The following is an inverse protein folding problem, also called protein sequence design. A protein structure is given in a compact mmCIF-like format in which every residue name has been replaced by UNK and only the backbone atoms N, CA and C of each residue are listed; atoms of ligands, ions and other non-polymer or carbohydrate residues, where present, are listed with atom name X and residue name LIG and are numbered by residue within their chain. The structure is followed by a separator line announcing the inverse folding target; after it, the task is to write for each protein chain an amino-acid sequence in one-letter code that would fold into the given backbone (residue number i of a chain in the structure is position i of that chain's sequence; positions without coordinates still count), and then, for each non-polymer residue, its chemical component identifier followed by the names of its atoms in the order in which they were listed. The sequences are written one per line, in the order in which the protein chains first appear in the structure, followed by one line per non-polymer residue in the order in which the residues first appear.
data_IF_962627596725
#
_entry.id   IF_962627596725
#
_cell.length_a   1.000
_cell.length_b   1.000
_cell.length_c   1.000
_cell.angle_alpha   90.00
_cell.angle_beta   90.00
_cell.angle_gamma   90.00
#
_symmetry.space_group_name_H-M   'P 1'
#
loop_
_entity.id
_entity.type
_entity.pdbx_description
1 polymer ?
#
# COMPACT_ATOMS: atom_id res chain seq x y z
N UNK A 1 -24.71 -8.55 -4.42
CA UNK A 1 -23.59 -8.53 -3.87
C UNK A 1 -23.11 -6.96 -3.06
N UNK A 2 -22.56 -7.45 -2.13
CA UNK A 2 -22.06 -5.79 -1.36
C UNK A 2 -20.87 -4.97 -2.26
N UNK A 3 -21.34 -3.85 -2.45
CA UNK A 3 -20.57 -2.47 -3.34
C UNK A 3 -19.93 -3.52 -4.23
N UNK A 4 -21.00 -4.15 -4.74
CA UNK A 4 -20.84 -4.98 -6.55
C UNK A 4 -19.01 -5.60 -6.11
N UNK A 5 -18.81 -6.07 -5.20
CA UNK A 5 -17.12 -6.22 -5.19
C UNK A 5 -17.49 -8.11 -5.56
N UNK A 6 -16.09 -7.87 -6.89
CA UNK A 6 -15.59 -9.33 -7.60
C UNK A 6 -14.44 -9.62 -7.70
N UNK A 7 -14.17 -10.96 -7.55
CA UNK A 7 -12.49 -11.81 -7.99
C UNK A 7 -12.63 -11.87 -8.65
N UNK A 8 -11.88 -11.87 -9.59
CA UNK A 8 -10.98 -11.84 -10.43
C UNK A 8 -9.61 -12.38 -11.46
N UNK A 9 -8.92 -12.63 -12.69
CA UNK A 9 -8.02 -13.12 -12.90
C UNK A 9 -7.80 -11.75 -14.22
N UNK A 10 -6.46 -11.30 -13.98
CA UNK A 10 -6.07 -9.91 -15.03
C UNK A 10 -5.50 -10.71 -15.62
N UNK A 11 -5.23 -10.79 -16.93
CA UNK A 11 -4.24 -10.99 -17.65
C UNK A 11 -2.83 -10.61 -17.79
N UNK A 12 -2.16 -10.34 -17.59
CA UNK A 12 -0.73 -9.63 -18.13
C UNK A 12 -0.33 -10.31 -19.13
N UNK A 13 1.09 -10.08 -19.95
CA UNK A 13 1.32 -10.74 -21.35
C UNK A 13 1.08 -12.37 -20.96
N UNK A 14 2.08 -12.91 -19.90
CA UNK A 14 2.74 -14.18 -19.58
C UNK A 14 2.34 -15.42 -18.89
N UNK A 15 1.69 -14.17 -17.40
CA UNK A 15 1.02 -14.46 -16.43
C UNK A 15 -0.37 -13.96 -15.85
N UNK A 16 -0.97 -14.28 -14.80
CA UNK A 16 -2.72 -14.36 -14.52
C UNK A 16 -1.93 -13.73 -12.90
N UNK A 17 -2.73 -12.18 -12.51
CA UNK A 17 -2.59 -11.63 -11.05
C UNK A 17 -4.25 -11.59 -10.84
N UNK A 18 -4.38 -12.12 -9.50
CA UNK A 18 -5.65 -11.64 -8.58
C UNK A 18 -5.92 -10.29 -8.70
N UNK A 19 -7.18 -10.39 -8.99
CA UNK A 19 -7.84 -8.82 -9.47
C UNK A 19 -8.91 -8.58 -8.21
N UNK A 20 -9.51 -8.15 -7.29
CA UNK A 20 -10.49 -7.47 -6.64
C UNK A 20 -11.14 -5.68 -7.31
N UNK A 21 -12.01 -6.16 -7.92
CA UNK A 21 -13.24 -5.00 -8.17
C UNK A 21 -14.29 -4.37 -7.22
N UNK A 22 -14.64 -3.56 -6.99
CA UNK A 22 -15.55 -3.19 -6.06
C UNK A 22 -16.77 -1.65 -6.39
N UNK A 23 -17.79 -1.35 -6.03
CA UNK A 23 -18.26 0.26 -6.66
C UNK A 23 -19.04 0.37 -7.71
N UNK A 24 -19.33 1.39 -8.33
CA UNK A 24 -20.22 1.22 -9.22
C UNK A 24 -19.97 2.80 -10.10
N UNK A 25 -18.79 3.90 -9.48
CA UNK A 25 -18.64 4.83 -10.22
C UNK A 25 -17.81 5.07 -10.90
N UNK A 26 -18.44 6.04 -11.78
CA UNK A 26 -17.72 6.12 -12.98
C UNK A 26 -15.97 6.18 -13.39
N UNK A 27 -15.24 6.93 -11.82
CA UNK A 27 -13.81 7.23 -12.12
C UNK A 27 -13.55 5.89 -11.71
N UNK A 28 -11.74 5.35 -11.97
CA UNK A 28 -11.46 4.51 -11.41
C UNK A 28 -10.38 4.41 -10.39
N UNK A 29 -10.62 4.05 -9.94
CA UNK A 29 -9.56 4.12 -8.09
C UNK A 29 -8.80 3.15 -8.18
N UNK A 30 -7.25 2.94 -8.40
CA UNK A 30 -6.45 1.91 -8.13
C UNK A 30 -5.86 2.10 -6.58
N UNK A 31 -6.16 0.79 -5.84
CA UNK A 31 -5.21 0.82 -3.92
C UNK A 31 -4.22 -0.16 -4.80
N UNK A 32 -2.99 0.60 -4.32
CA UNK A 32 -1.53 -0.58 -3.94
C UNK A 32 -1.55 -0.24 -3.19
N UNK A 33 -1.30 -1.80 -2.18
CA UNK A 33 -1.21 -2.20 -0.98
C UNK A 33 -0.45 -2.37 -0.27
N UNK A 34 0.27 -1.84 0.80
CA UNK A 34 1.68 -2.20 1.65
C UNK A 34 1.78 -4.03 1.32
N UNK A 35 3.20 -4.36 1.81
CA UNK A 35 3.65 -5.96 2.25
C UNK A 35 2.87 -6.33 2.94
N UNK A 36 2.62 -7.52 2.26
CA UNK A 36 1.81 -8.28 3.09
C UNK A 36 2.07 -9.61 3.25
N UNK A 37 1.80 -10.34 4.11
CA UNK A 37 1.92 -11.98 4.15
C UNK A 37 1.20 -12.98 3.68
N UNK A 38 0.08 -12.39 2.92
CA UNK A 38 -0.93 -13.18 2.12
C UNK A 38 -1.18 -12.11 0.80
N UNK A 39 -1.57 -13.17 -0.40
CA UNK A 39 -2.60 -12.33 -1.64
C UNK A 39 -3.93 -11.74 -0.94
N UNK A 40 -4.22 -10.98 -2.12
CA UNK A 40 -5.85 -10.52 -2.17
C UNK A 40 -7.06 -11.42 -2.14
N UNK A 41 -6.98 -12.72 -2.55
CA UNK A 41 -7.56 -14.04 -2.68
C UNK A 41 -8.88 -14.13 -1.90
N UNK A 42 -10.06 -13.95 -1.91
CA UNK A 42 -10.76 -14.49 -0.94
C UNK A 42 -11.41 -13.21 0.38
N UNK A 43 -10.63 -11.91 -0.12
CA UNK A 43 -10.64 -10.43 0.43
C UNK A 43 -11.79 -10.10 0.23
N UNK A 44 -12.41 -9.69 -1.04
CA UNK A 44 -13.33 -9.31 -1.78
C UNK A 44 -14.57 -8.09 -1.08
N UNK A 45 -15.20 -8.84 -0.19
CA UNK A 45 -16.06 -8.43 0.31
C UNK A 45 -15.65 -7.23 1.83
N UNK A 46 -14.30 -8.19 2.28
CA UNK A 46 -13.74 -6.91 3.56
C UNK A 46 -13.34 -5.79 3.28
N UNK A 47 -12.36 -6.04 1.79
CA UNK A 47 -11.91 -4.73 1.63
C UNK A 47 -12.92 -3.71 0.96
N UNK A 48 -14.06 -4.50 0.49
CA UNK A 48 -15.21 -3.39 0.05
C UNK A 48 -16.06 -3.11 0.98
N UNK A 49 -15.85 -3.60 2.09
CA UNK A 49 -16.55 -2.78 3.07
C UNK A 49 -15.62 -1.79 4.05
N UNK A 50 -14.29 -2.21 3.99
CA UNK A 50 -12.94 -1.37 4.76
C UNK A 50 -13.29 0.44 3.96
N UNK A 51 -13.60 -0.19 2.67
CA UNK A 51 -13.28 1.35 1.30
C UNK A 51 -14.15 1.80 0.96
N UNK A 52 -15.99 0.95 1.61
CA UNK A 52 -16.79 1.67 0.82
C UNK A 52 -17.15 3.15 0.82
N UNK A 53 -16.48 3.92 1.68
CA UNK A 53 -16.77 4.92 1.06
C UNK A 53 -16.54 5.57 -0.23
N UNK A 54 -15.37 4.66 -1.06
CA UNK A 54 -15.54 5.11 -2.37
C UNK A 54 -16.21 4.32 -2.82
N UNK A 55 -17.19 3.66 -3.33
CA UNK A 55 -17.58 2.68 -3.71
C UNK A 55 -19.04 3.32 -4.89
N UNK A 56 -19.49 4.82 -4.29
CA UNK A 56 -19.99 5.41 -5.03
C UNK A 56 -19.89 6.25 -6.13
N UNK A 57 -18.72 6.58 -5.94
CA UNK A 57 -18.05 7.78 -7.08
C UNK A 57 -16.90 6.80 -7.63
N UNK A 58 -16.34 5.86 -7.29
CA UNK A 58 -15.37 4.91 -7.75
C UNK A 58 -15.85 3.57 -8.26
N UNK A 59 -15.09 2.79 -9.05
CA UNK A 59 -15.13 1.70 -9.63
C UNK A 59 -13.60 1.56 -8.68
N UNK A 60 -13.39 1.07 -7.77
CA UNK A 60 -12.14 0.54 -7.79
C UNK A 60 -11.09 -0.60 -7.39
N UNK A 61 -10.03 -0.69 -7.99
CA UNK A 61 -9.51 -2.40 -8.56
C UNK A 61 -8.27 -2.49 -7.37
N UNK A 62 -7.86 -3.35 -6.92
CA UNK A 62 -6.79 -3.74 -6.01
C UNK A 62 -6.04 -4.98 -7.07
N UNK A 63 -4.61 -5.06 -7.03
CA UNK A 63 -3.74 -5.71 -8.15
C UNK A 63 -3.17 -6.49 -7.04
N UNK A 64 -3.08 -7.98 -6.95
CA UNK A 64 -2.36 -8.85 -6.30
C UNK A 64 -1.14 -8.04 -7.17
N UNK A 65 0.50 -8.72 -6.15
CA UNK A 65 1.64 -8.60 -6.39
C UNK A 65 1.37 -10.03 -7.75
N UNK A 66 2.59 -10.33 -8.62
CA UNK A 66 2.65 -11.43 -9.22
C UNK A 66 2.66 -13.03 -8.47
N UNK A 67 1.66 -13.86 -8.62
CA UNK A 67 2.30 -15.22 -8.11
C UNK A 67 3.92 -15.53 -7.88
N UNK A 68 3.99 -15.67 -9.06
CA UNK A 68 5.56 -15.72 -9.19
C UNK A 68 6.56 -14.64 -8.90
N UNK A 69 7.12 -14.65 -7.98
CA UNK A 69 7.91 -12.96 -7.83
C UNK A 69 9.44 -13.90 -8.04
N UNK A 70 10.10 -13.27 -9.18
CA UNK A 70 11.77 -13.36 -9.56
C UNK A 70 12.65 -13.09 -8.40
N UNK A 71 13.54 -13.54 -8.37
CA UNK A 71 14.76 -12.56 -7.41
C UNK A 71 15.45 -11.27 -8.20
N UNK A 72 16.04 -10.49 -7.32
CA UNK A 72 15.70 -9.16 -7.70
C UNK A 72 15.07 -8.95 -8.38
N UNK A 73 13.45 -8.61 -7.88
CA UNK A 73 12.61 -7.32 -8.44
C UNK A 73 12.78 -6.33 -7.13
N UNK A 74 12.63 -5.70 -8.22
CA UNK A 74 12.26 -4.09 -7.66
C UNK A 74 10.69 -3.46 -7.69
N UNK A 75 10.82 -2.49 -6.23
CA UNK A 75 9.34 -1.84 -6.41
C UNK A 75 8.65 -1.14 -7.73
N UNK A 76 9.77 -0.93 -8.61
CA UNK A 76 9.97 -0.55 -10.12
C UNK A 76 9.09 -1.41 -10.97
N UNK A 77 9.88 -2.79 -10.50
CA UNK A 77 8.95 -3.41 -12.14
C UNK A 77 7.51 -4.08 -11.32
N UNK A 78 7.24 -3.74 -9.99
CA UNK A 78 5.87 -4.15 -9.16
C UNK A 78 5.31 -2.90 -10.12
N UNK A 79 5.65 -1.40 -10.83
CA UNK A 79 5.19 -0.18 -10.87
C UNK A 79 4.41 -1.05 -12.18
N UNK A 80 5.46 -1.87 -13.39
CA UNK A 80 5.32 -2.24 -14.26
C UNK A 80 4.25 -3.28 -14.68
N UNK A 81 3.90 -3.87 -13.66
CA UNK A 81 2.83 -4.85 -13.54
C UNK A 81 1.37 -3.99 -13.14
N UNK A 82 1.26 -3.30 -12.28
CA UNK A 82 0.34 -2.29 -12.19
C UNK A 82 -0.34 -2.21 -13.46
N UNK A 83 0.86 -0.84 -14.22
CA UNK A 83 0.69 -0.36 -14.75
C UNK A 83 -0.06 -1.00 -16.44
N UNK A 84 0.56 -2.27 -16.30
CA UNK A 84 -0.03 -3.66 -17.30
C UNK A 84 -1.31 -3.94 -17.29
N UNK A 85 -1.59 -4.21 -15.90
CA UNK A 85 -3.28 -4.45 -15.39
C UNK A 85 -3.55 -3.57 -15.65
N UNK A 86 -3.63 -2.24 -16.03
CA UNK A 86 -4.14 -0.97 -15.90
C UNK A 86 -4.69 -1.21 -17.57
N UNK A 87 -3.31 -1.11 -18.49
CA UNK A 87 -3.98 -1.30 -19.90
C UNK A 87 -4.54 -2.66 -20.09
N UNK A 88 -4.51 -3.74 -19.33
CA UNK A 88 -5.19 -4.95 -19.72
C UNK A 88 -6.76 -5.07 -19.56
N UNK A 89 -6.81 -3.83 -18.72
CA UNK A 89 -8.39 -3.70 -18.44
C UNK A 89 -8.64 -2.20 -18.80
N UNK A 90 -8.14 -1.45 -19.81
CA UNK A 90 -8.27 -0.29 -20.16
C UNK A 90 -8.49 0.59 -19.40
N UNK A 91 -7.90 0.96 -18.61
CA UNK A 91 -8.21 1.60 -17.75
C UNK A 91 -6.67 3.07 -17.47
N UNK A 92 -7.26 4.13 -17.90
CA UNK A 92 -6.54 5.03 -18.39
C UNK A 92 -7.02 6.78 -17.29
N UNK A 93 -5.96 7.31 -16.46
CA UNK A 93 -6.17 8.62 -15.75
C UNK A 93 -7.01 8.41 -14.70
N UNK A 94 -6.54 7.20 -13.73
CA UNK A 94 -7.36 6.91 -12.83
C UNK A 94 -6.61 7.19 -11.53
N UNK A 95 -7.55 7.85 -10.40
CA UNK A 95 -7.13 8.20 -9.54
C UNK A 95 -5.89 6.96 -8.41
N UNK A 96 -5.35 6.97 -8.15
CA UNK A 96 -3.95 6.03 -7.09
C UNK A 96 -3.77 6.28 -6.29
N UNK A 97 -3.86 5.57 -5.14
CA UNK A 97 -3.72 5.61 -3.89
C UNK A 97 -2.68 4.20 -3.10
N UNK A 98 -1.53 4.40 -2.95
CA UNK A 98 -0.65 3.66 -2.10
C UNK A 98 -0.24 3.62 -1.05
N UNK A 99 -0.02 2.82 -0.32
CA UNK A 99 0.00 2.29 1.40
C UNK A 99 1.45 1.66 1.34
N UNK A 100 2.52 1.91 2.17
CA UNK A 100 3.25 2.05 2.23
C UNK A 100 4.50 1.44 1.17
N UNK A 101 4.91 0.51 0.90
CA UNK A 101 5.43 -0.31 -0.15
C UNK A 101 4.46 -0.04 -1.66
N UNK A 102 3.30 -0.32 -1.56
CA UNK A 102 2.34 0.28 -2.17
C UNK A 102 2.58 2.27 -2.83
N UNK A 103 2.59 2.56 -2.16
CA UNK A 103 3.31 4.15 -2.08
C UNK A 103 4.56 4.19 -2.51
N UNK A 104 5.88 3.22 -2.57
CA UNK A 104 6.63 3.33 -3.17
C UNK A 104 6.40 2.90 -5.06
N UNK A 105 5.11 1.31 -4.96
CA UNK A 105 5.01 1.22 -6.47
C UNK A 105 4.37 2.74 -6.90
N UNK A 106 3.51 3.38 -6.43
CA UNK A 106 2.51 4.21 -6.86
C UNK A 106 3.29 5.74 -7.58
N UNK A 107 4.22 5.75 -6.46
CA UNK A 107 5.39 6.85 -7.16
C UNK A 107 6.01 6.48 -8.09
N UNK A 108 6.81 5.16 -8.68
CA UNK A 108 6.99 4.51 -10.24
C UNK A 108 6.37 4.68 -11.14
N UNK A 109 4.72 4.16 -11.03
CA UNK A 109 3.74 4.23 -11.59
C UNK A 109 3.47 5.93 -12.40
N UNK A 110 3.53 6.56 -11.15
CA UNK A 110 3.12 7.94 -11.91
C UNK A 110 4.49 8.71 -12.29
N UNK A 111 5.11 8.11 -12.13
CA UNK A 111 6.39 8.36 -13.03
C UNK A 111 6.92 8.15 -14.22
N UNK A 112 6.73 6.39 -14.80
CA UNK A 112 7.12 6.03 -15.54
C UNK A 112 5.49 6.08 -16.47
N UNK A 113 4.60 5.80 -16.19
CA UNK A 113 3.59 6.02 -16.78
C UNK A 113 2.10 7.37 -16.36
N UNK A 114 2.91 8.53 -16.58
CA UNK A 114 1.86 9.82 -16.25
C UNK A 114 0.64 9.72 -16.91
N UNK A 115 -0.10 9.18 -17.87
CA UNK A 115 -0.68 8.74 -18.62
C UNK A 115 -1.61 7.76 -18.20
N UNK A 116 -1.25 7.15 -17.19
CA UNK A 116 -2.28 6.25 -15.67
C UNK A 116 -2.87 6.91 -15.07
N UNK A 117 -2.33 8.14 -14.45
CA UNK A 117 -2.14 8.79 -13.36
C UNK A 117 -2.36 10.07 -13.09
N UNK A 118 -4.23 10.25 -12.56
CA UNK A 118 -4.98 11.21 -12.62
C UNK A 118 -4.24 12.36 -11.44
N UNK A 119 -4.20 11.62 -9.97
CA UNK A 119 -4.32 12.08 -8.55
C UNK A 119 -3.76 10.82 -8.22
N UNK A 120 -2.46 11.40 -6.97
CA UNK A 120 -1.86 10.44 -6.23
C UNK A 120 -1.92 10.54 -4.51
N UNK A 121 -2.36 9.55 -3.89
CA UNK A 121 -2.34 9.83 -2.36
C UNK A 121 -1.02 8.60 -2.33
N UNK A 122 -0.04 9.24 -1.47
CA UNK A 122 1.17 8.89 -1.11
C UNK A 122 1.16 8.24 0.44
N UNK A 123 0.50 7.03 1.15
CA UNK A 123 0.06 6.72 2.61
C UNK A 123 1.66 5.98 3.47
N UNK A 124 1.69 6.85 4.55
CA UNK A 124 2.84 5.99 5.05
C UNK A 124 4.02 5.26 4.43
N UNK A 125 4.62 5.88 3.34
CA UNK A 125 5.92 5.57 3.10
C UNK A 125 6.27 6.27 2.78
N UNK A 126 8.02 5.77 1.74
CA UNK A 126 8.97 6.36 1.41
C UNK A 126 9.36 6.81 0.00
N UNK A 127 10.20 7.59 0.12
CA UNK A 127 10.77 7.76 -1.79
C UNK A 127 12.15 7.24 -1.83
N UNK A 128 13.36 6.96 -0.34
CA UNK A 128 14.64 6.58 -0.81
C UNK A 128 14.30 5.75 0.35
N UNK A 129 15.92 4.61 0.34
CA UNK A 129 16.21 4.16 1.48
C UNK A 129 16.59 4.46 2.49
N UNK A 130 16.61 4.11 3.96
CA UNK A 130 16.60 5.09 5.40
C UNK A 130 16.85 3.86 6.34
N UNK A 131 17.75 4.11 7.63
CA UNK A 131 18.53 2.79 8.71
C UNK A 131 17.10 2.62 8.96
N UNK A 132 15.65 3.15 9.38
CA UNK A 132 14.95 2.56 9.82
C UNK A 132 14.28 1.61 9.10
N UNK A 133 14.37 1.49 7.69
CA UNK A 133 13.23 0.81 6.50
C UNK A 133 14.26 -0.05 6.78
N UNK A 134 15.85 -0.25 6.41
CA UNK A 134 16.69 -0.97 6.50
C UNK A 134 16.77 -2.31 7.31
N UNK A 135 16.80 -1.75 8.81
CA UNK A 135 16.76 -2.53 9.86
C UNK A 135 15.77 -3.10 10.14
N UNK A 136 14.49 -2.77 9.87
CA UNK A 136 13.09 -2.87 9.51
C UNK A 136 13.17 -4.29 9.12
N UNK A 137 13.20 -4.32 7.97
CA UNK A 137 13.10 -4.91 6.44
C UNK A 137 13.95 -6.43 6.84
N UNK A 138 15.13 -6.21 6.97
CA UNK A 138 16.28 -7.23 7.48
C UNK A 138 15.58 -7.75 8.56
N UNK A 139 15.06 -7.26 9.54
CA UNK A 139 15.35 -8.36 10.84
C UNK A 139 13.67 -9.08 10.41
N UNK A 140 12.70 -8.47 9.53
CA UNK A 140 11.33 -9.00 9.26
C UNK A 140 11.51 -10.45 8.17
N UNK A 141 12.77 -10.62 7.34
CA UNK A 141 13.53 -11.36 6.50
C UNK A 141 14.05 -12.27 7.43
N UNK A 142 14.90 -12.33 8.47
CA UNK A 142 15.74 -12.97 9.20
C UNK A 142 14.61 -14.07 9.67
N UNK A 143 13.73 -13.01 10.82
CA UNK A 143 12.65 -13.99 11.49
C UNK A 143 12.10 -14.49 10.60
N UNK A 144 11.38 -14.23 9.11
CA UNK A 144 10.84 -15.10 8.47
C UNK A 144 11.67 -16.61 7.49
N UNK A 145 12.89 -16.42 7.33
CA UNK A 145 13.76 -17.30 7.30
C UNK A 145 13.93 -18.09 8.23
N UNK A 146 14.04 -17.71 9.78
CA UNK A 146 14.43 -18.87 10.73
C UNK A 146 13.07 -19.64 10.96
N UNK A 147 11.79 -18.64 10.53
CA UNK A 147 10.95 -19.45 10.52
C UNK A 147 10.15 -18.72 12.05
N UNK A 148 10.81 -17.82 12.81
CA UNK A 148 10.32 -17.06 13.82
C UNK A 148 9.03 -16.26 13.74
N UNK A 149 7.85 -17.13 13.40
CA UNK A 149 6.50 -16.38 12.65
C UNK A 149 5.87 -15.75 14.13
N UNK A 150 5.82 -15.65 15.35
CA UNK A 150 5.54 -15.01 16.29
C UNK A 150 6.21 -13.83 16.64
N UNK A 151 7.66 -13.67 16.63
CA UNK A 151 8.16 -13.05 16.83
C UNK A 151 8.27 -11.76 15.41
N UNK A 152 8.09 -12.69 14.43
CA UNK A 152 7.84 -11.58 13.23
C UNK A 152 6.43 -10.49 13.43
N UNK A 153 5.45 -11.49 13.59
CA UNK A 153 4.10 -10.93 13.70
C UNK A 153 4.11 -9.41 15.03
N UNK A 154 4.53 -9.95 16.05
CA UNK A 154 4.89 -9.06 17.52
C UNK A 154 5.98 -8.28 17.22
N UNK A 155 7.19 -8.00 16.47
CA UNK A 155 7.45 -6.89 15.84
C UNK A 155 6.40 -6.05 14.91
N UNK A 156 5.78 -6.73 13.93
CA UNK A 156 5.36 -6.25 13.39
C UNK A 156 4.29 -5.47 13.81
N UNK A 157 3.47 -5.70 14.39
CA UNK A 157 2.71 -5.08 15.37
C UNK A 157 3.20 -3.71 16.51
N UNK A 158 4.65 -4.03 17.05
CA UNK A 158 4.68 -3.08 17.71
C UNK A 158 5.14 -1.99 16.77
N UNK A 159 5.87 -2.19 15.77
CA UNK A 159 6.52 -0.84 14.86
C UNK A 159 5.46 -0.35 14.33
N UNK A 160 4.36 -1.03 13.58
CA UNK A 160 3.13 -0.57 13.32
C UNK A 160 1.83 0.16 13.64
N UNK A 161 1.73 0.19 14.77
CA UNK A 161 0.55 0.33 15.65
C UNK A 161 0.97 1.00 17.02
N UNK A 162 0.42 2.36 17.54
CA UNK A 162 0.57 2.70 18.84
C UNK A 162 0.52 2.19 19.77
N UNK A 163 1.36 1.94 20.63
CA UNK A 163 1.04 1.21 22.00
C UNK A 163 0.14 1.50 22.86
N UNK A 164 -1.04 2.28 22.59
CA UNK A 164 -2.45 1.97 22.95
C UNK A 164 -3.22 0.66 22.53
N UNK A 165 -2.58 0.70 20.86
CA UNK A 165 -3.57 -0.12 20.32
C UNK A 165 -2.57 -1.82 20.36
N UNK A 166 -1.32 -1.65 20.35
CA UNK A 166 -1.05 -3.13 20.44
C UNK A 166 -0.96 -3.73 22.20
N UNK A 167 -1.14 -2.70 22.66
CA UNK A 167 -1.79 -3.20 24.67
C UNK A 167 -3.18 -3.66 24.71
N UNK A 168 -4.47 -2.71 23.39
CA UNK A 168 -5.37 -3.60 23.51
C UNK A 168 -5.75 -4.79 22.52
N UNK A 169 -4.95 -4.71 21.92
CA UNK A 169 -4.72 -6.27 20.69
C UNK A 169 -3.88 -7.82 21.10
N UNK A 170 -3.09 -7.48 22.23
CA UNK A 170 -2.19 -7.91 22.96
C UNK A 170 -3.27 -9.36 23.51
N UNK A 171 -4.26 -9.62 23.89
CA UNK A 171 -4.66 -10.76 24.35
C UNK A 171 -5.22 -11.42 23.16
N UNK A 172 -5.40 -11.11 21.62
CA UNK A 172 -5.52 -11.85 20.72
C UNK A 172 -4.39 -11.92 19.52
N UNK A 173 -2.87 -11.54 19.76
CA UNK A 173 -1.56 -11.66 19.76
C UNK A 173 -1.70 -13.58 19.04
N UNK A 174 -2.22 -14.58 19.49
CA UNK A 174 -1.65 -15.84 18.81
C UNK A 174 -2.46 -16.19 18.07
N UNK A 175 -3.74 -15.64 18.19
CA UNK A 175 -4.75 -15.28 16.62
C UNK A 175 -4.00 -14.55 15.25
N UNK A 176 -3.87 -13.68 15.91
CA UNK A 176 -2.82 -12.77 14.68
C UNK A 176 -1.62 -13.45 14.05
N UNK A 177 -1.16 -13.72 14.86
CA UNK A 177 0.30 -14.70 14.50
C UNK A 177 -0.19 -16.27 13.56
N UNK A 178 -0.99 -16.81 13.85
CA UNK A 178 -2.17 -17.61 12.55
C UNK A 178 -2.62 -17.00 11.61
N UNK A 179 -3.40 -15.91 11.77
CA UNK A 179 -3.68 -15.04 10.41
C UNK A 179 -2.50 -14.25 9.88
N UNK A 180 -1.65 -13.94 10.52
CA UNK A 180 -0.78 -12.82 9.43
C UNK A 180 0.44 -14.02 9.10
N UNK A 181 0.76 -15.25 9.30
CA UNK A 181 1.56 -16.02 8.48
C UNK A 181 1.83 -16.28 7.45
N UNK A 182 2.97 -15.95 6.87
CA UNK A 182 3.12 -16.28 5.58
C UNK A 182 2.98 -17.74 4.73
N UNK A 183 1.54 -16.93 3.56
CA UNK A 183 1.49 -18.58 2.96
C UNK A 183 2.33 -19.45 2.22
N UNK A 184 3.51 -18.56 1.42
CA UNK A 184 4.60 -18.57 0.75
C UNK A 184 5.78 -17.76 1.35
N UNK A 185 6.72 -18.71 1.77
CA UNK A 185 7.87 -17.89 2.93
C UNK A 185 8.50 -17.29 1.77
N UNK A 186 9.28 -17.50 0.81
CA UNK A 186 9.96 -17.42 -0.43
C UNK A 186 9.22 -15.67 -0.86
N UNK A 187 8.19 -15.96 -1.00
CA UNK A 187 7.53 -14.94 -1.89
C UNK A 187 7.62 -13.73 -1.20
N UNK A 188 7.29 -14.46 0.15
CA UNK A 188 7.34 -12.64 1.27
C UNK A 188 8.21 -12.15 1.25
N UNK A 189 9.75 -13.48 1.67
CA UNK A 189 11.44 -12.49 1.36
C UNK A 189 11.44 -11.54 0.30
N UNK A 190 11.18 -11.89 -1.15
CA UNK A 190 11.18 -11.41 -2.16
C UNK A 190 10.62 -10.22 -2.17
N UNK A 191 9.40 -10.10 -1.59
CA UNK A 191 8.49 -8.79 -1.75
C UNK A 191 8.99 -7.84 -1.09
N UNK A 192 9.39 -8.68 -0.15
CA UNK A 192 9.88 -7.53 1.65
C UNK A 192 11.57 -7.08 1.12
N UNK A 193 12.23 -7.69 0.10
CA UNK A 193 13.56 -7.27 -0.50
C UNK A 193 13.49 -6.09 -1.19
N UNK A 194 12.33 -6.39 -2.02
CA UNK A 194 11.93 -5.34 -2.83
C UNK A 194 11.55 -3.76 -2.49
N UNK A 195 11.46 -3.89 -1.30
CA UNK A 195 10.74 -2.35 -0.72
C UNK A 195 12.33 -1.21 -0.32
N UNK A 196 13.56 -2.12 -0.52
CA UNK A 196 14.70 -2.06 -0.30
C UNK A 196 15.43 -1.14 -1.66
N UNK A 197 14.31 -1.81 -2.88
CA UNK A 197 15.22 -0.83 -4.09
C UNK A 197 14.56 0.29 -4.11
N UNK A 198 13.67 0.74 -3.10
CA UNK A 198 13.22 2.14 -3.73
C UNK A 198 14.05 3.26 -3.45
N UNK A 199 13.70 3.82 -4.76
CA UNK A 199 14.83 5.02 -4.54
C UNK A 199 14.58 6.01 -5.63
N UNK A 200 12.92 6.11 -5.57
CA UNK A 200 12.55 7.63 -6.36
C UNK A 200 12.93 9.24 -6.20
N UNK A 201 13.60 9.32 -4.98
CA UNK A 201 13.32 10.69 -4.69
C UNK A 201 13.91 12.12 -5.51
N UNK A 202 14.99 11.37 -6.33
CA UNK A 202 15.21 12.20 -7.14
C UNK A 202 14.63 12.61 -8.27
N UNK A 203 13.67 11.34 -8.72
CA UNK A 203 12.85 11.41 -9.68
C UNK A 203 11.45 11.96 -9.39
N UNK A 204 11.33 12.31 -8.52
CA UNK A 204 9.95 12.55 -7.97
C UNK A 204 9.47 13.72 -8.73
N UNK A 205 10.53 14.72 -9.15
CA UNK A 205 10.09 16.01 -9.66
C UNK A 205 9.31 15.86 -11.19
N UNK A 206 9.48 14.43 -11.70
CA UNK A 206 8.36 13.67 -13.23
C UNK A 206 6.73 13.54 -12.81
N UNK A 207 6.93 13.27 -11.16
CA UNK A 207 5.53 13.34 -11.35
C UNK A 207 4.75 14.41 -11.38
N UNK A 208 3.58 14.50 -12.37
CA UNK A 208 2.87 15.43 -12.81
C UNK A 208 1.36 15.69 -12.25
N UNK A 209 0.82 14.48 -12.09
CA UNK A 209 -0.42 14.98 -11.19
C UNK A 209 -0.34 15.32 -9.45
N UNK A 210 -1.51 15.79 -9.71
CA UNK A 210 -1.49 16.54 -7.96
C UNK A 210 -1.66 15.44 -6.87
N UNK A 211 -0.80 15.82 -5.43
CA UNK A 211 -0.23 14.71 -5.22
C UNK A 211 -0.62 15.31 -3.67
N UNK A 212 -1.12 14.34 -3.03
CA UNK A 212 -1.62 14.21 -1.34
C UNK A 212 -0.14 13.09 -0.43
N UNK A 213 0.28 13.84 0.25
CA UNK A 213 1.04 12.76 1.62
C UNK A 213 0.39 12.36 2.51
N UNK A 214 0.22 11.10 3.28
CA UNK A 214 -0.43 11.48 4.15
C UNK A 214 0.24 10.51 5.38
N UNK A 215 0.47 10.52 6.43
CA UNK A 215 1.65 9.89 7.42
C UNK A 215 1.53 9.78 9.09
N UNK A 216 2.23 9.24 9.80
CA UNK A 216 2.03 9.66 11.21
C UNK A 216 3.81 9.89 11.63
N UNK A 217 3.48 10.29 12.48
CA UNK A 217 4.89 11.06 13.12
C UNK A 217 5.90 9.95 13.67
N UNK A 218 4.50 8.82 14.71
CA UNK A 218 5.56 7.78 15.43
C UNK A 218 5.50 6.66 14.27
N UNK A 219 6.09 6.61 13.19
CA UNK A 219 5.96 5.81 12.26
C UNK A 219 7.66 4.98 12.47
N UNK A 220 7.78 3.88 13.04
CA UNK A 220 8.82 2.68 12.96
C UNK A 220 8.99 1.73 11.98
N UNK A 221 8.55 1.86 10.70
CA UNK A 221 8.42 0.77 9.69
C UNK A 221 9.43 1.75 8.87
N UNK A 222 9.00 2.73 8.35
CA UNK A 222 10.00 3.60 7.31
C UNK A 222 10.47 5.11 7.53
N UNK A 223 10.08 5.47 8.65
CA UNK A 223 10.54 6.57 9.84
C UNK A 223 9.88 7.85 9.40
N UNK A 224 9.03 8.35 10.99
CA UNK A 224 8.02 9.37 10.75
C UNK A 224 8.47 10.71 10.04
N UNK A 225 9.60 10.85 9.69
CA UNK A 225 10.26 11.76 8.45
C UNK A 225 9.89 11.58 7.39
N UNK A 226 9.70 10.35 6.61
CA UNK A 226 9.73 9.83 5.24
C UNK A 226 8.70 10.38 4.68
N UNK A 227 7.20 10.86 5.12
CA UNK A 227 6.39 11.67 4.66
C UNK A 227 6.82 13.13 4.39
N UNK A 228 6.89 13.61 5.15
CA UNK A 228 7.31 15.12 4.73
C UNK A 228 8.52 15.25 3.96
N UNK A 229 9.69 14.12 3.98
CA UNK A 229 10.61 14.27 2.60
C UNK A 229 9.74 14.46 1.39
N UNK A 230 8.94 13.64 0.94
CA UNK A 230 8.30 13.74 -0.39
C UNK A 230 7.75 14.72 0.14
N UNK A 231 7.13 15.34 1.12
CA UNK A 231 5.53 16.41 0.46
C UNK A 231 6.68 17.82 0.21
N UNK A 232 7.90 17.64 0.83
CA UNK A 232 8.70 18.59 0.71
C UNK A 232 9.58 18.80 -0.56
N UNK A 233 9.78 17.60 -1.26
CA UNK A 233 10.37 17.41 -2.16
C UNK A 233 9.50 18.22 -4.08
N UNK A 234 8.04 17.44 -3.71
CA UNK A 234 7.19 17.62 -4.08
C UNK A 234 6.36 19.19 -4.53
N UNK A 235 6.43 19.93 -2.97
CA UNK A 235 5.45 20.95 -2.74
C UNK A 235 4.44 20.69 -2.74
N UNK A 236 3.93 19.51 -2.46
CA UNK A 236 2.21 18.92 -2.17
C UNK A 236 1.46 18.99 -1.28
N UNK A 237 0.58 18.81 -0.87
CA UNK A 237 -0.64 18.36 0.21
C UNK A 237 -0.15 17.80 1.21
N UNK A 238 0.20 17.90 2.31
CA UNK A 238 0.41 16.68 3.75
C UNK A 238 -0.65 17.00 4.44
N UNK A 239 -0.76 15.88 5.48
CA UNK A 239 -1.34 16.05 6.82
C UNK A 239 -0.71 14.33 7.70
N UNK A 240 -0.14 14.81 8.70
CA UNK A 240 0.93 13.84 9.82
C UNK A 240 -0.32 13.21 10.38
N UNK A 241 0.01 12.45 11.24
CA UNK A 241 -1.24 12.17 12.77
C UNK A 241 0.23 12.35 13.57
N UNK A 242 0.21 13.42 14.71
CA UNK A 242 1.38 13.39 15.54
C UNK A 242 1.65 12.02 16.50
N UNK A 243 0.19 11.38 16.93
CA UNK A 243 0.61 10.25 17.55
C UNK A 243 0.50 8.64 17.28
N UNK A 244 0.14 8.71 15.85
CA UNK A 244 0.09 7.51 15.06
C UNK A 244 1.21 7.01 14.46
N UNK A 245 1.72 5.92 13.79
CA UNK A 245 2.76 5.20 13.26
C UNK A 245 2.16 4.65 12.29
N UNK A 246 3.42 3.68 11.45
CA UNK A 246 2.95 3.39 10.16
C UNK A 246 1.60 2.73 10.38
N UNK A 247 0.57 2.08 11.02
CA UNK A 247 -0.84 1.90 11.04
C UNK A 247 -2.02 2.74 11.18
N UNK A 248 -1.55 4.19 10.96
CA UNK A 248 -2.63 5.36 10.70
C UNK A 248 -3.43 5.08 9.96
N UNK A 249 -3.63 4.64 8.94
CA UNK A 249 -4.93 4.11 7.70
C UNK A 249 -5.27 3.19 7.97
N UNK A 250 -5.51 2.26 9.77
CA UNK A 250 -6.44 1.29 9.80
C UNK A 250 -6.50 2.03 11.42
N UNK A 251 -5.55 2.94 12.19
CA UNK A 251 -6.21 3.18 14.08
C UNK A 251 -6.78 5.08 13.20
N UNK A 252 -6.56 5.69 12.13
CA UNK A 252 -7.12 7.07 12.34
C UNK A 252 -8.53 6.76 11.77
N UNK A 253 -9.58 7.43 12.27
CA UNK A 253 -11.13 7.11 11.82
C UNK A 253 -11.24 7.94 10.65
N UNK A 254 -10.57 9.32 10.70
CA UNK A 254 -11.19 10.30 9.43
C UNK A 254 -9.83 10.21 8.41
N UNK A 255 -9.14 8.90 8.67
CA UNK A 255 -7.78 9.00 7.50
C UNK A 255 -8.50 8.44 6.05
N UNK A 256 -9.53 7.89 5.42
CA UNK A 256 -10.04 7.47 4.31
C UNK A 256 -11.23 8.90 4.26
N UNK A 257 -11.61 9.34 5.43
CA UNK A 257 -12.10 10.69 4.91
C UNK A 257 -11.03 11.80 4.12
N UNK A 258 -10.15 12.12 4.85
CA UNK A 258 -9.12 13.38 3.89
C UNK A 258 -8.48 12.39 3.01
N UNK A 259 -8.26 11.29 2.35
CA UNK A 259 -8.33 10.55 1.03
C UNK A 259 -9.36 10.71 -0.02
N UNK A 260 -10.44 10.80 0.71
CA UNK A 260 -11.49 10.88 -0.12
C UNK A 260 -11.94 12.10 -0.73
N UNK A 261 -11.61 13.26 0.44
CA UNK A 261 -11.96 14.71 0.07
C UNK A 261 -11.03 15.00 -0.59
N UNK A 262 -9.36 14.69 -0.42
CA UNK A 262 -8.97 14.54 -1.88
C UNK A 262 -8.91 14.74 -3.24
N UNK A 263 -9.20 13.38 -3.11
CA UNK A 263 -9.99 12.61 -4.22
C UNK A 263 -10.70 13.27 -5.15
N UNK A 264 -11.80 13.51 -4.38
CA UNK A 264 -12.70 14.31 -5.08
C UNK A 264 -12.89 15.75 -5.33
N UNK A 265 -12.54 16.17 -4.14
CA UNK A 265 -12.83 17.29 -4.23
C UNK A 265 -14.15 17.96 -2.96
N UNK A 266 -14.34 17.14 -2.30
CA UNK A 266 -15.81 16.86 -1.29
C UNK A 266 -15.38 16.58 -0.36
N UNK A 267 -15.97 17.00 0.92
CA UNK A 267 -16.03 17.16 2.47
C UNK A 267 -16.94 15.64 2.44
N UNK A 268 -16.51 15.23 3.27
CA UNK A 268 -17.69 13.68 3.51
C UNK A 268 -18.39 14.57 4.55
N UNK A 269 -19.92 14.45 4.06
CA UNK A 269 -20.99 15.11 5.06
C UNK A 269 -21.03 14.07 6.02
#
# INVERSE_FOLDING_TARGET
MIYNAKEQKTNLHNMQIDTISFGSGKKSLIMIQGLNTRGIKGASVSLAHLYRLFANEYTVYLFDRRPDVPEGMTVRDMASDVAAAMDALGITNADVFGVSQGGMIAQYLAIDRPDLVNKLVLAVTLSKNNPVVESTIEKWIVLTEQGNIKELVEDMAIRMYSDAYVKRYKPFMPLLTVMQKPKDVNRFIKLARACLTCNAYEELHKIQCPVFVIGGQQDKVVGGIASGEIAEKLGCEMYMYDKLGHAAYEEARDFNDRVYAFLTGKENS
#
